data_IF_084367570234
#
_entry.id   IF_084367570234
#
_cell.length_a   1.000
_cell.length_b   1.000
_cell.length_c   1.000
_cell.angle_alpha   90.00
_cell.angle_beta   90.00
_cell.angle_gamma   90.00
#
_symmetry.space_group_name_H-M   'P 1'
#
loop_
_entity.id
_entity.type
_entity.pdbx_description
1 polymer ?
#
# COMPACT_ATOMS: atom_id res chain seq x y z
N UNK A 1 -18.25 -3.01 4.57
CA UNK A 1 -18.12 -3.93 4.18
C UNK A 1 -18.67 -5.51 5.46
N UNK A 2 -19.31 -5.95 5.00
CA UNK A 2 -20.49 -6.81 6.00
C UNK A 2 -19.21 -7.98 5.89
N UNK A 3 -18.59 -8.90 7.03
CA UNK A 3 -18.31 -9.92 7.49
C UNK A 3 -18.47 -11.04 6.40
N UNK A 4 -20.02 -11.33 5.86
CA UNK A 4 -20.05 -12.44 4.79
C UNK A 4 -19.87 -12.09 3.79
N UNK A 5 -19.92 -11.17 3.24
CA UNK A 5 -19.38 -10.77 1.71
C UNK A 5 -18.19 -10.50 1.93
N UNK A 6 -17.24 -10.29 2.99
CA UNK A 6 -15.39 -10.78 2.92
C UNK A 6 -15.26 -12.59 2.95
N UNK A 7 -16.50 -13.03 3.45
CA UNK A 7 -15.90 -14.69 3.31
C UNK A 7 -16.20 -15.50 1.70
N UNK A 8 -17.17 -14.74 1.64
CA UNK A 8 -17.61 -15.10 0.19
C UNK A 8 -16.31 -14.69 -1.26
N UNK A 9 -15.86 -13.54 -0.77
CA UNK A 9 -14.68 -13.10 -1.38
C UNK A 9 -13.66 -13.66 -1.54
N UNK A 10 -13.56 -13.89 -0.22
CA UNK A 10 -12.29 -15.07 0.32
C UNK A 10 -12.32 -16.38 0.09
N UNK A 11 -13.50 -17.25 -0.12
CA UNK A 11 -13.61 -18.18 -0.77
C UNK A 11 -13.62 -18.27 -2.34
N UNK A 12 -13.85 -17.28 -2.85
CA UNK A 12 -13.33 -17.07 -4.37
C UNK A 12 -11.87 -17.37 -4.59
N UNK A 13 -10.88 -16.52 -4.11
CA UNK A 13 -9.73 -16.58 -3.93
C UNK A 13 -8.91 -18.04 -3.84
N UNK A 14 -9.56 -18.42 -2.51
CA UNK A 14 -9.06 -20.05 -2.07
C UNK A 14 -8.97 -20.65 -3.02
N UNK A 15 -10.11 -20.53 -4.06
CA UNK A 15 -10.09 -21.59 -5.22
C UNK A 15 -9.19 -21.63 -6.46
N UNK A 16 -8.23 -20.11 -6.04
CA UNK A 16 -7.01 -19.93 -7.19
C UNK A 16 -5.82 -20.13 -6.62
N UNK A 17 -5.72 -19.90 -5.28
CA UNK A 17 -4.68 -19.90 -4.38
C UNK A 17 -4.07 -21.52 -3.55
N UNK A 18 -2.74 -21.66 -4.50
CA UNK A 18 -2.63 -23.45 -3.87
C UNK A 18 -0.81 -22.95 -3.35
N UNK A 19 -0.53 -22.41 -3.38
CA UNK A 19 1.16 -22.22 -3.00
C UNK A 19 0.85 -21.07 -2.04
N UNK A 20 1.78 -21.42 -0.75
CA UNK A 20 2.16 -20.33 -0.01
C UNK A 20 3.00 -19.26 -0.58
N UNK A 21 3.86 -19.04 -2.03
CA UNK A 21 4.37 -18.50 -2.84
C UNK A 21 3.38 -17.19 -3.40
N UNK A 22 1.82 -18.01 -3.75
CA UNK A 22 1.01 -17.53 -4.49
C UNK A 22 0.41 -16.73 -3.87
N UNK A 23 0.09 -16.90 -2.55
CA UNK A 23 -0.24 -16.12 -1.34
C UNK A 23 0.42 -14.48 -1.08
N UNK A 24 1.87 -14.40 -1.13
CA UNK A 24 2.31 -13.36 -0.93
C UNK A 24 2.51 -12.85 -2.16
N UNK A 25 2.17 -13.36 -2.98
CA UNK A 25 2.22 -12.74 -4.67
C UNK A 25 0.77 -11.93 -4.69
N UNK A 26 0.08 -12.45 -4.21
CA UNK A 26 -1.83 -11.82 -4.13
C UNK A 26 -1.32 -10.41 -3.70
N UNK A 27 -0.91 -11.07 -2.22
CA UNK A 27 -0.60 -9.96 -0.66
C UNK A 27 -0.13 -8.44 -1.58
N UNK A 28 1.05 -8.58 -2.63
CA UNK A 28 1.90 -7.72 -3.04
C UNK A 28 0.71 -6.95 -4.12
N UNK A 29 -0.21 -7.69 -4.70
CA UNK A 29 -1.08 -7.01 -6.27
C UNK A 29 -2.03 -6.53 -5.14
N UNK A 30 -2.94 -7.16 -4.35
CA UNK A 30 -3.66 -6.24 -3.51
C UNK A 30 -3.27 -4.69 -3.14
N UNK A 31 -2.11 -4.98 -2.28
CA UNK A 31 -1.14 -3.73 -1.30
C UNK A 31 -1.23 -2.70 -2.44
N UNK A 32 -0.32 -3.20 -3.85
CA UNK A 32 0.00 -2.27 -5.40
C UNK A 32 -1.73 -1.85 -5.61
N UNK A 33 -2.74 -2.15 -5.49
CA UNK A 33 -3.87 -2.28 -6.33
C UNK A 33 -4.29 -0.90 -5.59
N UNK A 34 -4.95 -1.55 -3.98
CA UNK A 34 -5.07 -0.49 -3.35
C UNK A 34 -4.27 1.05 -3.03
N UNK A 35 -3.12 0.87 -3.08
CA UNK A 35 -2.53 2.16 -3.05
C UNK A 35 -2.34 2.88 -3.93
N UNK A 36 -2.35 2.69 -5.28
CA UNK A 36 -2.85 3.25 -6.55
C UNK A 36 -4.68 3.71 -6.26
N UNK A 37 -5.61 3.00 -6.30
CA UNK A 37 -6.55 3.85 -5.86
C UNK A 37 -6.65 4.65 -5.06
N UNK A 38 -6.39 4.21 -3.75
CA UNK A 38 -6.27 5.82 -2.58
C UNK A 38 -5.25 6.75 -3.26
N UNK A 39 -3.93 6.81 -3.96
CA UNK A 39 -3.26 7.87 -5.14
C UNK A 39 -4.59 8.83 -5.62
N UNK A 40 -4.79 7.88 -6.70
CA UNK A 40 -6.01 8.67 -7.43
C UNK A 40 -7.33 9.20 -7.04
N UNK A 41 -7.84 8.57 -5.97
CA UNK A 41 -8.20 9.08 -4.86
C UNK A 41 -8.14 10.59 -4.54
N UNK A 42 -7.24 10.43 -3.69
CA UNK A 42 -6.45 11.81 -3.51
C UNK A 42 -6.43 12.52 -4.30
N UNK A 43 -6.02 12.54 -5.86
CA UNK A 43 -6.13 13.35 -6.99
C UNK A 43 -7.13 14.04 -7.70
N UNK A 44 -7.97 12.82 -7.43
CA UNK A 44 -9.77 13.29 -7.98
C UNK A 44 -10.17 14.33 -6.87
N UNK A 45 -9.82 14.38 -5.35
CA UNK A 45 -10.15 15.62 -4.60
C UNK A 45 -9.17 16.76 -4.96
N UNK A 46 -8.14 16.40 -4.94
CA UNK A 46 -7.22 17.49 -5.18
C UNK A 46 -7.49 18.42 -6.75
N UNK A 47 -7.87 17.98 -7.28
CA UNK A 47 -8.24 18.25 -8.52
C UNK A 47 -9.53 18.64 -8.92
N UNK A 48 -10.67 18.28 -7.93
CA UNK A 48 -11.84 18.69 -7.45
C UNK A 48 -12.99 17.53 -8.88
N UNK A 49 -12.21 17.14 -9.78
CA UNK A 49 -13.38 16.41 -10.35
C UNK A 49 -12.37 14.77 -10.99
N UNK A 50 -13.37 13.82 -11.05
CA UNK A 50 -13.02 12.72 -11.85
C UNK A 50 -12.22 12.59 -12.96
N UNK A 51 -11.44 11.02 -13.15
CA UNK A 51 -10.84 11.15 -14.47
C UNK A 51 -12.01 10.78 -15.55
N UNK A 52 -11.52 11.60 -16.45
CA UNK A 52 -12.62 11.88 -17.88
C UNK A 52 -13.86 12.94 -17.34
N UNK A 53 -13.51 13.28 -16.64
CA UNK A 53 -14.92 14.39 -16.52
C UNK A 53 -14.31 15.98 -16.92
N UNK A 54 -15.46 16.41 -17.28
CA UNK A 54 -15.15 18.21 -17.52
C UNK A 54 -14.16 18.46 -16.59
N UNK A 55 -12.79 19.54 -16.89
CA UNK A 55 -11.90 19.90 -16.04
C UNK A 55 -12.73 21.20 -15.37
N UNK A 56 -12.92 22.07 -14.45
CA UNK A 56 -13.15 23.04 -13.52
C UNK A 56 -12.37 23.88 -13.99
N UNK A 57 -10.77 23.96 -13.72
CA UNK A 57 -9.86 24.62 -13.80
C UNK A 57 -8.51 24.56 -14.67
N UNK A 58 -7.56 25.26 -14.77
CA UNK A 58 -6.66 25.53 -15.37
C UNK A 58 -5.55 24.11 -15.36
N UNK A 59 -5.52 23.46 -14.26
CA UNK A 59 -4.96 22.08 -13.58
C UNK A 59 -5.55 21.29 -14.27
N UNK A 60 -4.79 20.00 -14.80
CA UNK A 60 -5.24 18.75 -15.09
C UNK A 60 -3.95 17.83 -15.04
N UNK A 61 -4.70 16.37 -15.28
CA UNK A 61 -3.83 15.06 -14.80
C UNK A 61 -2.94 15.28 -16.34
N UNK A 62 -1.50 14.90 -15.41
CA UNK A 62 -0.50 14.59 -16.24
C UNK A 62 0.17 13.62 -16.69
N UNK A 63 -0.54 12.28 -16.71
CA UNK A 63 -0.54 11.09 -16.71
C UNK A 63 0.15 9.86 -15.49
N UNK A 64 1.22 9.37 -15.24
CA UNK A 64 1.47 8.88 -13.96
C UNK A 64 2.99 8.58 -14.10
N UNK A 65 3.58 8.87 -12.58
CA UNK A 65 5.03 8.40 -12.63
C UNK A 65 5.52 7.14 -11.86
N UNK A 66 6.19 6.65 -12.37
CA UNK A 66 6.59 5.28 -11.93
C UNK A 66 7.28 5.84 -10.56
N UNK A 67 6.91 4.67 -9.16
CA UNK A 67 7.68 5.19 -7.78
C UNK A 67 7.99 3.56 -7.25
N UNK A 68 9.51 2.85 -6.92
CA UNK A 68 9.35 2.18 -6.32
C UNK A 68 9.56 2.64 -5.00
N UNK A 69 8.84 1.96 -3.99
CA UNK A 69 8.36 1.92 -2.11
C UNK A 69 9.24 1.04 -1.64
N UNK A 70 9.99 0.90 -0.75
CA UNK A 70 10.21 -0.47 0.05
C UNK A 70 9.12 -0.59 1.07
N UNK A 71 8.24 -1.65 1.33
CA UNK A 71 7.08 -1.73 2.07
C UNK A 71 7.65 -3.27 2.73
N UNK A 72 7.49 -3.40 3.81
CA UNK A 72 7.82 -4.63 4.64
C UNK A 72 8.59 -6.16 3.95
N UNK A 73 7.90 -6.44 3.14
CA UNK A 73 8.26 -7.88 2.34
C UNK A 73 9.06 -7.33 1.16
N UNK A 74 9.32 -6.07 0.70
CA UNK A 74 9.94 -6.01 -0.41
C UNK A 74 10.16 -4.95 -1.18
N UNK A 75 11.04 -4.13 -1.82
CA UNK A 75 10.32 -3.19 -2.92
C UNK A 75 8.71 -3.64 -3.87
N UNK A 76 7.91 -2.59 -3.63
CA UNK A 76 7.04 -2.49 -4.44
C UNK A 76 7.05 -1.06 -5.28
N UNK A 77 6.79 -1.19 -6.91
CA UNK A 77 6.76 -0.45 -7.84
C UNK A 77 4.99 -0.12 -7.85
N UNK A 78 4.84 1.34 -7.26
CA UNK A 78 3.70 2.21 -7.91
C UNK A 78 4.06 3.23 -8.88
N UNK A 79 2.28 3.15 -9.81
CA UNK A 79 2.03 4.20 -10.53
C UNK A 79 1.67 5.20 -9.53
N UNK A 80 2.08 6.61 -9.52
CA UNK A 80 2.02 7.71 -8.88
C UNK A 80 0.94 8.55 -9.80
N UNK A 81 -0.31 9.21 -9.65
CA UNK A 81 -0.86 10.05 -10.02
C UNK A 81 0.15 11.32 -10.51
N UNK A 82 0.05 11.73 -11.52
CA UNK A 82 0.73 13.80 -11.64
C UNK A 82 -0.22 14.52 -12.03
N UNK A 83 -0.44 16.07 -11.40
CA UNK A 83 -0.79 16.80 -11.68
C UNK A 83 0.07 17.78 -12.90
N UNK A 84 -0.69 18.86 -13.76
CA UNK A 84 0.16 19.29 -15.07
C UNK A 84 1.40 20.43 -14.08
N UNK A 85 0.20 20.93 -12.83
CA UNK A 85 1.09 21.96 -12.52
C UNK A 85 2.25 21.88 -11.22
N UNK A 86 1.93 20.37 -10.93
CA UNK A 86 3.27 19.68 -9.71
C UNK A 86 2.35 20.19 -8.32
N UNK A 87 1.52 20.82 -8.38
CA UNK A 87 0.80 21.35 -6.89
C UNK A 87 0.31 20.10 -5.84
N UNK A 88 0.14 18.65 -6.83
CA UNK A 88 0.02 17.79 -5.80
C UNK A 88 0.50 17.01 -5.03
N UNK A 89 0.18 17.20 -3.65
CA UNK A 89 0.83 16.60 -2.13
C UNK A 89 0.25 15.26 -1.93
N UNK A 90 0.67 14.16 -2.23
CA UNK A 90 -0.15 12.80 -1.73
C UNK A 90 0.41 12.34 -0.15
N UNK A 91 -0.28 12.16 0.62
CA UNK A 91 -0.59 12.12 2.09
C UNK A 91 -0.43 10.52 2.44
N UNK A 92 -1.13 9.57 1.69
CA UNK A 92 -0.45 8.08 1.67
C UNK A 92 0.98 8.17 1.86
N UNK A 93 1.52 8.10 0.53
CA UNK A 93 2.62 8.18 -0.01
C UNK A 93 3.77 9.64 -0.71
N UNK A 94 4.11 9.88 0.43
CA UNK A 94 4.69 11.24 0.23
C UNK A 94 5.95 11.68 -0.85
N UNK A 95 6.23 12.47 -1.30
CA UNK A 95 6.99 12.95 -2.27
C UNK A 95 8.13 12.93 -2.06
N UNK A 96 9.03 11.98 -2.81
CA UNK A 96 10.64 11.32 -2.12
C UNK A 96 10.76 10.56 -1.23
N UNK A 97 9.21 9.99 -0.67
CA UNK A 97 9.49 8.72 0.49
C UNK A 97 9.72 7.38 -0.42
N UNK A 98 11.03 6.91 0.19
CA UNK A 98 11.58 5.56 -0.64
C UNK A 98 10.97 4.24 0.55
N UNK A 99 10.78 4.42 1.85
CA UNK A 99 10.33 3.78 2.73
C UNK A 99 9.37 3.63 3.63
N UNK A 100 7.84 2.64 2.86
CA UNK A 100 7.14 3.00 3.74
C UNK A 100 7.56 2.65 5.66
N UNK A 101 6.80 3.87 6.91
CA UNK A 101 7.61 3.65 8.38
C UNK A 101 7.23 2.13 8.52
N UNK A 102 7.61 0.88 8.69
CA UNK A 102 6.89 -0.26 9.53
C UNK A 102 6.06 0.81 10.67
N UNK A 103 5.58 0.36 10.84
CA UNK A 103 5.04 0.49 12.29
C UNK A 103 6.09 -0.63 13.39
N UNK A 104 6.79 -0.32 13.87
CA UNK A 104 7.29 -0.88 15.24
C UNK A 104 6.47 -1.38 16.12
N UNK A 105 5.66 -2.84 15.81
CA UNK A 105 5.51 -2.98 16.29
C UNK A 105 6.07 -3.93 17.38
N UNK A 106 6.25 -3.60 18.54
CA UNK A 106 6.94 -4.02 19.40
C UNK A 106 6.39 -5.23 20.15
N UNK A 107 7.36 -6.29 19.74
CA UNK A 107 7.81 -7.84 20.08
C UNK A 107 9.20 -8.35 19.75
N UNK A 108 10.15 -7.47 20.73
CA UNK A 108 11.08 -8.43 20.73
C UNK A 108 11.13 -8.59 22.44
N UNK A 109 9.66 -9.57 22.80
CA UNK A 109 9.26 -9.97 24.35
C UNK A 109 10.39 -11.62 24.05
N UNK A 110 10.77 -11.46 22.77
CA UNK A 110 11.41 -13.45 22.76
C UNK A 110 12.78 -12.86 22.80
N UNK A 111 13.90 -12.07 22.63
CA UNK A 111 14.85 -11.40 22.67
C UNK A 111 15.14 -11.41 24.23
N UNK A 112 14.44 -10.64 24.63
CA UNK A 112 14.28 -11.01 26.44
C UNK A 112 14.27 -12.12 27.65
N UNK A 113 13.59 -12.61 27.18
CA UNK A 113 13.42 -14.09 27.54
C UNK A 113 14.95 -15.36 26.94
N UNK A 114 15.37 -15.46 25.91
CA UNK A 114 16.50 -15.87 25.87
C UNK A 114 17.51 -15.69 27.16
N UNK A 115 17.52 -14.25 27.23
CA UNK A 115 18.88 -13.93 27.92
C UNK A 115 18.44 -14.42 29.77
N UNK A 116 17.17 -14.08 29.75
CA UNK A 116 17.03 -14.65 31.21
C UNK A 116 16.70 -16.22 31.34
N UNK A 117 17.02 -16.87 30.19
CA UNK A 117 16.61 -18.35 30.42
C UNK A 117 18.21 -19.10 30.58
N UNK A 118 19.28 -18.43 29.80
CA UNK A 118 20.74 -18.24 29.85
C UNK A 118 21.31 -18.32 31.19
N UNK A 119 20.63 -17.29 31.71
CA UNK A 119 20.74 -16.84 32.83
C UNK A 119 20.61 -17.41 34.67
N UNK A 120 19.38 -18.53 33.70
CA UNK A 120 19.06 -19.32 35.22
C UNK A 120 19.68 -20.61 35.04
N UNK A 121 20.18 -21.10 33.55
CA UNK A 121 21.16 -22.30 33.40
C UNK A 121 22.52 -22.31 33.47
N UNK A 122 22.88 -21.34 34.21
CA UNK A 122 24.48 -21.56 34.64
C UNK A 122 24.35 -21.20 36.58
#
# INVERSE_FOLDING_TARGET
MDEKQLQALANELAKNLKTPEDLSQFDRLLKKISVEAALNAEMSHHLGYDKNQPKPGANSRNGYSTKTVIIGDGPLELRTPRDRDGSFEPQLVKKNQTRSKRKANAVCNTCSLQTKLELLLN
#
